data_IF_542513798533
#
_entry.id   IF_542513798533
#
_cell.length_a   1.000
_cell.length_b   1.000
_cell.length_c   1.000
_cell.angle_alpha   90.00
_cell.angle_beta   90.00
_cell.angle_gamma   90.00
#
_symmetry.space_group_name_H-M   'P 1'
#
loop_
_entity.id
_entity.type
_entity.pdbx_description
1 polymer ?
#
# COMPACT_ATOMS: atom_id res chain seq x y z
N UNK A 1 -5.89 7.85 29.48
CA UNK A 1 -5.41 7.36 28.32
C UNK A 1 -3.78 7.91 28.57
N UNK A 2 -2.91 6.92 29.10
CA UNK A 2 -1.73 7.43 28.54
C UNK A 2 -1.53 7.88 27.75
N UNK A 3 -0.73 9.00 27.61
CA UNK A 3 0.01 9.56 26.40
C UNK A 3 0.82 8.17 26.17
N UNK A 4 1.08 7.98 25.80
CA UNK A 4 2.42 6.37 25.17
C UNK A 4 3.66 7.04 24.53
N UNK A 5 4.42 7.99 25.42
CA UNK A 5 6.14 8.28 25.52
C UNK A 5 6.12 7.36 24.12
N UNK A 6 6.42 8.21 23.16
CA UNK A 6 7.52 6.91 21.99
C UNK A 6 8.06 6.46 22.49
N UNK A 7 8.51 4.98 22.67
CA UNK A 7 9.38 4.82 23.28
C UNK A 7 10.51 4.36 22.80
N UNK A 8 11.89 4.86 22.86
CA UNK A 8 13.22 4.81 22.58
C UNK A 8 13.67 4.02 21.80
N UNK A 9 13.15 2.49 21.70
CA UNK A 9 13.11 1.60 21.34
C UNK A 9 12.84 1.47 19.72
N UNK A 10 11.76 2.57 19.46
CA UNK A 10 11.73 3.00 17.84
C UNK A 10 12.59 3.27 17.22
N UNK A 11 13.55 3.92 17.72
CA UNK A 11 14.88 4.14 16.78
C UNK A 11 15.53 3.06 16.22
N UNK A 12 15.25 1.71 16.71
CA UNK A 12 16.12 0.70 16.10
C UNK A 12 15.51 0.51 14.74
N UNK A 13 14.37 0.18 14.38
CA UNK A 13 14.02 -0.02 12.83
C UNK A 13 14.77 0.99 12.23
N UNK A 14 14.33 2.26 12.33
CA UNK A 14 15.11 3.50 11.97
C UNK A 14 16.39 3.00 11.39
N UNK A 15 17.26 2.94 12.88
CA UNK A 15 18.44 2.86 12.50
C UNK A 15 18.99 1.69 11.77
N UNK A 16 18.41 0.47 11.85
CA UNK A 16 18.57 -0.54 11.05
C UNK A 16 18.32 -0.64 9.27
N UNK A 17 17.39 0.12 9.39
CA UNK A 17 17.04 0.98 7.76
C UNK A 17 17.83 2.20 7.31
N UNK A 18 18.38 2.72 8.08
CA UNK A 18 19.84 3.75 7.85
C UNK A 18 21.18 2.96 7.37
N UNK A 19 21.46 1.32 7.73
CA UNK A 19 22.23 0.02 7.96
C UNK A 19 22.53 0.01 6.84
N UNK A 20 20.99 -0.17 6.42
CA UNK A 20 20.50 -1.17 4.81
C UNK A 20 20.78 -0.21 3.70
N UNK A 21 20.19 0.87 4.06
CA UNK A 21 19.58 1.77 2.89
C UNK A 21 21.32 2.54 2.92
N UNK A 22 21.92 3.47 4.38
CA UNK A 22 22.95 3.65 4.05
C UNK A 22 24.46 4.15 2.96
N UNK A 23 24.27 2.71 2.77
CA UNK A 23 25.40 2.60 1.50
C UNK A 23 25.19 3.06 0.25
N UNK A 24 23.56 3.02 0.28
CA UNK A 24 23.10 3.51 -1.17
C UNK A 24 23.27 4.95 -1.47
N UNK A 25 22.73 5.58 -0.25
CA UNK A 25 22.96 7.16 0.04
C UNK A 25 23.57 7.64 0.01
N UNK A 26 25.28 6.89 0.35
CA UNK A 26 26.34 7.72 -0.11
C UNK A 26 26.75 7.68 -1.31
N UNK A 27 26.65 6.38 -2.39
CA UNK A 27 26.95 5.82 -3.43
C UNK A 27 26.00 6.75 -4.27
N UNK A 28 24.77 6.77 -4.04
CA UNK A 28 24.13 7.35 -5.28
C UNK A 28 23.24 6.04 -6.08
N UNK A 29 23.69 5.20 -5.57
CA UNK A 29 23.27 3.83 -6.65
C UNK A 29 21.99 3.27 -6.17
N UNK A 30 21.13 2.96 -6.97
CA UNK A 30 19.94 2.54 -6.84
C UNK A 30 19.73 0.72 -6.93
N UNK A 31 19.50 0.00 -6.02
CA UNK A 31 19.15 -1.36 -5.75
C UNK A 31 18.48 -1.63 -7.54
N UNK A 32 19.01 -2.31 -8.31
CA UNK A 32 18.63 -2.53 -9.69
C UNK A 32 18.26 -4.15 -9.55
N UNK A 33 17.10 -4.71 -9.99
CA UNK A 33 17.26 -6.19 -9.70
C UNK A 33 15.74 -6.30 -10.36
N UNK A 34 15.55 -7.25 -11.75
CA UNK A 34 14.38 -7.45 -12.04
C UNK A 34 13.35 -6.20 -12.78
N UNK A 35 11.69 -6.72 -12.04
CA UNK A 35 11.10 -5.66 -12.58
C UNK A 35 11.25 -3.98 -12.44
N UNK A 36 11.94 -3.81 -11.43
CA UNK A 36 12.97 -2.40 -10.82
C UNK A 36 13.65 -1.64 -11.81
N UNK A 37 14.78 -2.60 -12.65
CA UNK A 37 15.44 -2.29 -14.21
C UNK A 37 14.69 -2.57 -15.21
N UNK A 38 14.02 -2.73 -15.70
CA UNK A 38 12.73 -2.94 -16.60
C UNK A 38 11.71 -2.36 -16.89
N UNK A 39 11.27 -2.25 -15.30
CA UNK A 39 9.86 -1.40 -15.69
C UNK A 39 9.58 -0.81 -15.17
N UNK A 40 9.99 -0.44 -13.80
CA UNK A 40 9.48 0.60 -12.60
C UNK A 40 10.49 1.92 -12.52
N UNK A 41 11.64 1.52 -12.85
CA UNK A 41 12.73 2.31 -13.13
C UNK A 41 12.70 3.78 -14.03
N UNK A 42 12.77 3.09 -15.55
CA UNK A 42 11.97 3.67 -16.61
C UNK A 42 10.69 4.26 -16.43
N UNK A 43 9.88 3.30 -15.86
CA UNK A 43 8.41 4.42 -16.01
C UNK A 43 8.58 5.76 -14.75
N UNK A 44 8.94 5.56 -13.13
CA UNK A 44 9.35 6.47 -12.89
C UNK A 44 10.00 7.71 -13.25
N UNK A 45 11.14 7.29 -13.67
CA UNK A 45 11.83 8.46 -14.38
C UNK A 45 11.65 9.17 -15.40
N UNK A 46 10.53 8.21 -16.38
CA UNK A 46 9.60 9.50 -17.38
C UNK A 46 8.59 10.13 -16.54
N UNK A 47 8.30 9.60 -15.43
CA UNK A 47 7.02 10.71 -14.37
C UNK A 47 7.84 11.74 -14.63
N UNK A 48 8.95 11.89 -13.65
CA UNK A 48 10.12 12.61 -12.95
C UNK A 48 10.41 13.05 -13.51
N UNK A 49 11.07 12.94 -14.72
CA UNK A 49 11.25 14.33 -15.93
C UNK A 49 10.32 15.01 -16.68
N UNK A 50 8.83 14.37 -16.82
CA UNK A 50 7.67 14.92 -16.68
C UNK A 50 7.20 16.23 -15.87
N UNK A 51 6.97 15.72 -14.57
CA UNK A 51 6.91 16.56 -13.64
C UNK A 51 7.61 17.73 -13.26
N UNK A 52 9.02 17.67 -13.65
CA UNK A 52 10.00 18.78 -13.32
C UNK A 52 9.95 19.72 -14.82
N UNK A 53 9.33 19.45 -16.11
CA UNK A 53 9.08 19.75 -16.83
C UNK A 53 7.26 20.70 -17.06
N UNK A 54 6.92 20.64 -15.43
CA UNK A 54 5.51 21.08 -15.52
C UNK A 54 4.11 20.18 -16.29
N UNK A 55 4.71 19.03 -16.85
CA UNK A 55 3.87 18.31 -17.83
C UNK A 55 3.08 17.10 -16.56
N UNK A 56 2.08 17.06 -16.78
CA UNK A 56 1.57 15.70 -15.72
C UNK A 56 1.61 14.95 -16.38
N UNK A 57 1.95 13.90 -15.97
CA UNK A 57 2.43 12.42 -16.66
C UNK A 57 1.17 11.71 -17.15
N UNK A 58 0.63 12.27 -17.88
CA UNK A 58 -1.00 11.75 -18.45
C UNK A 58 -0.87 10.50 -19.09
N UNK A 59 -0.15 10.55 -20.50
CA UNK A 59 0.26 10.10 -21.52
C UNK A 59 1.65 9.74 -21.72
N UNK A 60 1.91 8.53 -22.06
CA UNK A 60 3.55 8.18 -22.60
C UNK A 60 3.86 7.94 -24.07
N UNK A 61 4.34 8.34 -25.06
CA UNK A 61 5.15 8.59 -25.97
C UNK A 61 6.24 7.33 -26.10
N UNK A 62 6.71 6.92 -24.96
CA UNK A 62 7.67 6.41 -25.46
C UNK A 62 7.68 4.60 -25.23
N UNK A 63 6.06 4.08 -25.24
CA UNK A 63 5.98 2.86 -25.34
C UNK A 63 4.68 2.43 -25.94
N UNK A 64 4.84 1.12 -26.58
CA UNK A 64 3.64 0.49 -27.99
C UNK A 64 3.28 1.69 -28.72
N UNK A 65 3.60 2.80 -29.42
CA UNK A 65 3.20 3.59 -30.04
C UNK A 65 1.72 4.61 -29.38
N UNK A 66 2.71 4.85 -28.06
CA UNK A 66 1.56 5.73 -27.32
C UNK A 66 0.83 5.26 -26.11
N UNK A 67 0.56 5.03 -25.03
CA UNK A 67 -0.32 4.67 -24.29
C UNK A 67 -0.63 5.25 -22.59
N UNK A 68 -1.80 5.63 -22.62
CA UNK A 68 -2.65 6.17 -21.44
C UNK A 68 -1.41 5.80 -20.16
N UNK A 69 -0.81 6.47 -19.81
CA UNK A 69 0.50 6.40 -18.34
C UNK A 69 -0.39 6.30 -16.88
N UNK A 70 -1.58 7.28 -17.15
CA UNK A 70 -2.20 7.53 -16.06
C UNK A 70 -3.40 6.11 -16.18
N UNK A 71 -3.64 5.71 -16.63
CA UNK A 71 -4.53 4.12 -16.65
C UNK A 71 -3.92 3.19 -16.54
N UNK A 72 -2.46 3.02 -16.30
CA UNK A 72 -1.80 2.30 -15.96
C UNK A 72 -1.11 2.26 -14.30
N UNK A 73 -2.14 1.32 -13.65
CA UNK A 73 -2.03 1.14 -12.25
C UNK A 73 -0.70 0.94 -11.67
N UNK A 74 0.31 0.01 -12.44
CA UNK A 74 1.20 -0.17 -12.00
C UNK A 74 2.32 0.89 -12.08
N UNK A 75 2.02 2.06 -13.09
CA UNK A 75 2.64 3.48 -12.67
C UNK A 75 2.13 4.37 -11.58
N UNK A 76 1.21 3.92 -10.84
CA UNK A 76 0.75 4.19 -9.55
C UNK A 76 0.54 6.13 -9.62
N UNK A 77 0.46 6.59 -10.41
CA UNK A 77 0.90 7.97 -10.35
C UNK A 77 -0.33 9.10 -9.43
N UNK A 78 -0.99 8.88 -9.15
CA UNK A 78 -2.19 8.91 -8.13
C UNK A 78 -2.06 8.83 -6.62
N UNK A 79 -1.02 8.21 -6.71
CA UNK A 79 -0.83 7.54 -5.19
C UNK A 79 -0.07 8.45 -4.54
N UNK A 80 -0.48 9.34 -3.37
CA UNK A 80 0.13 10.70 -2.71
C UNK A 80 1.63 10.52 -2.56
N UNK A 81 2.27 8.86 -2.35
CA UNK A 81 3.91 8.96 -1.86
C UNK A 81 4.33 9.37 -3.16
N UNK A 82 3.83 9.62 -4.09
CA UNK A 82 4.51 9.73 -5.40
C UNK A 82 4.73 11.65 -5.56
N UNK A 83 4.50 12.48 -5.16
CA UNK A 83 4.72 13.66 -5.02
C UNK A 83 6.24 13.55 -4.65
N UNK A 84 7.27 13.13 -4.00
CA UNK A 84 8.17 12.81 -3.93
C UNK A 84 9.34 13.13 -5.65
N UNK A 85 8.38 12.57 -6.19
CA UNK A 85 8.80 12.37 -7.76
C UNK A 85 8.38 14.16 -8.10
N UNK A 86 7.90 15.06 -8.03
CA UNK A 86 7.80 16.33 -8.05
C UNK A 86 8.73 17.35 -7.23
N UNK A 87 9.47 16.65 -6.50
CA UNK A 87 10.55 17.43 -5.92
C UNK A 87 11.44 17.65 -7.01
N UNK A 88 12.48 18.94 -6.77
CA UNK A 88 13.65 19.37 -8.04
C UNK A 88 15.08 18.41 -7.50
N UNK A 89 15.21 17.29 -6.76
CA UNK A 89 15.84 16.23 -6.55
C UNK A 89 16.11 15.20 -7.56
N UNK A 90 17.12 14.38 -7.17
CA UNK A 90 17.90 13.36 -8.64
C UNK A 90 16.79 12.42 -8.63
N UNK A 91 16.80 12.24 -10.01
CA UNK A 91 15.80 10.88 -9.55
C UNK A 91 16.18 9.58 -8.19
N UNK A 92 17.71 9.10 -7.91
CA UNK A 92 18.23 8.57 -8.16
C UNK A 92 18.03 8.77 -6.11
N UNK A 93 17.55 9.81 -5.49
CA UNK A 93 17.67 10.42 -4.21
C UNK A 93 15.87 10.17 -4.21
N UNK A 94 15.01 10.40 -5.06
CA UNK A 94 13.72 10.62 -4.92
C UNK A 94 13.67 9.11 -4.63
N UNK A 95 13.77 8.32 -5.72
CA UNK A 95 14.01 6.43 -5.34
C UNK A 95 14.18 6.33 -4.17
N UNK A 96 14.98 6.19 -3.52
CA UNK A 96 16.02 5.97 -1.93
C UNK A 96 14.95 6.92 -1.55
N UNK A 97 14.59 8.10 -1.25
CA UNK A 97 13.69 8.04 -0.17
C UNK A 97 12.07 7.45 -0.31
N UNK A 98 11.82 7.44 -1.35
CA UNK A 98 10.52 6.46 -1.52
C UNK A 98 10.95 4.97 -0.99
N UNK A 99 11.79 4.22 -1.48
CA UNK A 99 11.81 2.90 -0.90
C UNK A 99 12.08 2.66 0.55
N UNK A 100 12.87 3.93 0.76
CA UNK A 100 13.29 3.63 2.74
C UNK A 100 11.81 4.27 3.35
N UNK A 101 11.28 5.71 2.67
CA UNK A 101 10.05 5.66 3.51
C UNK A 101 9.07 4.32 3.83
N UNK A 102 9.00 3.71 2.89
CA UNK A 102 8.44 2.31 2.66
C UNK A 102 8.70 1.44 3.69
N UNK A 103 9.85 0.67 3.59
CA UNK A 103 10.32 0.07 4.77
C UNK A 103 9.94 0.56 6.14
N UNK A 104 9.89 2.31 6.44
CA UNK A 104 9.96 2.59 7.49
C UNK A 104 8.30 2.59 8.04
N UNK A 105 7.98 2.73 7.03
CA UNK A 105 5.98 2.82 7.21
C UNK A 105 5.40 0.75 7.62
N UNK A 106 6.36 0.04 6.52
CA UNK A 106 6.36 -1.46 6.83
C UNK A 106 6.43 -1.48 8.47
N UNK A 107 7.66 -1.04 8.93
CA UNK A 107 8.04 -1.74 10.66
C UNK A 107 6.80 -0.57 11.24
N UNK A 108 6.93 0.53 11.30
CA UNK A 108 6.44 1.62 12.21
C UNK A 108 4.37 0.93 12.13
N UNK A 109 3.86 0.34 10.99
CA UNK A 109 2.53 -0.55 11.21
C UNK A 109 2.29 -2.09 11.31
N UNK A 110 3.50 -2.45 11.47
CA UNK A 110 3.77 -3.96 11.90
C UNK A 110 3.94 -3.50 13.73
N UNK A 111 4.74 -2.48 14.12
CA UNK A 111 4.94 -2.47 15.44
C UNK A 111 3.48 -1.95 16.16
N UNK A 112 2.57 -0.91 15.75
CA UNK A 112 1.52 -0.50 15.78
C UNK A 112 0.68 -1.63 16.27
N UNK A 113 0.46 -2.59 15.08
CA UNK A 113 -0.26 -3.45 14.86
C UNK A 113 0.08 -4.71 16.26
N UNK A 114 1.18 -5.04 15.80
CA UNK A 114 1.91 -5.45 17.57
C UNK A 114 1.16 -5.34 18.76
N UNK A 115 1.68 -4.10 19.16
CA UNK A 115 1.03 -3.44 20.42
C UNK A 115 -0.70 -3.62 20.73
N UNK A 116 -1.45 -3.49 19.15
CA UNK A 116 -2.84 -3.82 19.42
C UNK A 116 -2.77 -5.17 20.14
N UNK A 117 -2.11 -6.05 19.18
CA UNK A 117 -2.35 -7.55 20.37
C UNK A 117 -1.47 -7.89 21.57
N UNK A 118 -1.33 -6.74 22.06
CA UNK A 118 -1.08 -6.90 23.36
C UNK A 118 0.64 -7.65 23.32
N UNK A 119 1.48 -7.13 22.55
CA UNK A 119 2.47 -7.90 22.69
C UNK A 119 3.17 -6.57 23.07
N UNK A 120 4.70 -7.56 24.13
CA UNK A 120 5.32 -6.20 24.46
C UNK A 120 6.07 -5.19 23.90
N UNK A 121 6.73 -4.19 24.46
CA UNK A 121 7.74 -3.08 22.98
C UNK A 121 8.33 -4.02 23.05
N UNK A 122 9.15 -4.56 23.31
CA UNK A 122 10.84 -5.23 22.97
C UNK A 122 10.13 -6.46 21.48
N UNK A 123 9.00 -7.33 21.83
CA UNK A 123 8.32 -8.27 20.99
C UNK A 123 7.97 -7.27 19.78
N UNK A 124 7.26 -6.31 19.82
CA UNK A 124 6.65 -5.41 18.96
C UNK A 124 7.82 -5.02 18.03
N UNK A 125 8.91 -4.58 18.66
CA UNK A 125 10.22 -4.04 17.67
C UNK A 125 10.54 -4.74 17.38
N UNK A 126 10.79 -6.13 17.35
CA UNK A 126 11.32 -7.57 17.24
C UNK A 126 10.46 -7.81 15.68
N UNK A 127 8.98 -7.77 16.14
CA UNK A 127 8.04 -8.16 15.12
C UNK A 127 8.14 -7.34 13.61
N UNK A 128 8.42 -5.64 14.29
CA UNK A 128 8.83 -4.88 12.86
C UNK A 128 9.44 -5.29 12.23
N UNK A 129 10.75 -5.66 12.60
CA UNK A 129 11.84 -5.42 12.14
C UNK A 129 11.75 -7.25 10.97
N UNK A 130 11.57 -7.91 11.94
CA UNK A 130 11.47 -9.29 10.85
C UNK A 130 9.95 -9.29 9.94
N UNK A 131 9.17 -8.50 9.99
CA UNK A 131 8.18 -8.31 9.10
C UNK A 131 9.40 -6.75 7.84
N UNK A 132 9.74 -5.81 8.43
CA UNK A 132 9.33 -4.78 7.74
C UNK A 132 11.05 -4.98 6.80
N UNK A 133 12.07 -5.78 7.35
CA UNK A 133 13.34 -6.22 7.01
C UNK A 133 13.16 -7.65 6.75
N UNK A 134 12.23 -8.29 6.97
CA UNK A 134 12.09 -10.26 6.17
C UNK A 134 12.39 -9.77 4.50
N UNK A 135 12.60 -10.55 4.04
CA UNK A 135 13.31 -11.08 3.00
C UNK A 135 11.45 -10.96 1.85
N UNK A 136 10.57 -11.60 2.34
CA UNK A 136 9.10 -10.96 1.88
C UNK A 136 9.39 -9.64 1.34
N UNK A 137 9.09 -8.65 2.34
CA UNK A 137 8.86 -7.38 2.25
C UNK A 137 10.31 -6.75 1.65
N UNK A 138 11.62 -6.73 2.12
CA UNK A 138 12.79 -5.97 1.43
C UNK A 138 13.21 -6.47 -0.11
N UNK A 139 12.70 -7.50 -0.37
CA UNK A 139 13.17 -8.41 -2.19
C UNK A 139 12.11 -7.41 -3.18
N UNK A 140 10.84 -6.75 -1.95
CA UNK A 140 9.58 -5.76 -3.12
C UNK A 140 9.87 -5.05 -3.44
N UNK A 141 11.22 -4.56 -3.27
CA UNK A 141 12.01 -3.70 -4.11
C UNK A 141 11.98 -3.56 -5.45
N UNK A 142 12.72 -4.62 -6.08
CA UNK A 142 12.30 -5.04 -7.45
C UNK A 142 11.02 -5.51 -7.60
N UNK A 143 9.89 -5.36 -6.93
CA UNK A 143 8.21 -4.68 -7.37
C UNK A 143 7.66 -3.94 -6.26
N UNK A 144 8.02 -2.72 -7.01
CA UNK A 144 7.62 -1.57 -6.25
C UNK A 144 6.33 -1.18 -5.64
N UNK A 145 5.23 -2.50 -6.72
CA UNK A 145 3.51 -1.54 -6.20
C UNK A 145 3.19 -2.87 -5.21
N UNK A 146 4.05 -4.13 -4.37
CA UNK A 146 4.04 -4.74 -3.47
C UNK A 146 4.79 -4.20 -2.44
N UNK A 147 5.71 -3.44 -2.81
CA UNK A 147 6.63 -2.81 -1.09
C UNK A 147 5.49 -1.85 -1.00
N UNK A 148 4.64 -0.90 -1.77
CA UNK A 148 3.92 -0.16 -1.07
C UNK A 148 2.68 -0.46 -0.48
N UNK A 149 2.23 -1.85 -1.02
CA UNK A 149 0.81 -2.71 -0.59
C UNK A 149 1.25 -3.52 0.78
N UNK A 150 2.52 -4.03 1.13
CA UNK A 150 2.96 -4.46 2.27
C UNK A 150 3.31 -3.28 3.32
N UNK A 151 3.37 -2.26 2.44
CA UNK A 151 3.87 -1.22 3.95
C UNK A 151 2.52 -0.68 4.17
N UNK A 152 1.39 -0.73 3.89
CA UNK A 152 0.02 -0.46 4.84
C UNK A 152 -0.51 -1.62 5.04
N UNK A 153 -0.28 -2.83 4.76
CA UNK A 153 -0.81 -4.34 5.33
C UNK A 153 -1.31 -4.39 6.82
N UNK A 154 -0.07 -4.32 7.14
CA UNK A 154 -0.47 -4.30 8.97
C UNK A 154 -1.38 -3.13 9.49
N UNK A 155 -1.27 -1.88 9.27
CA UNK A 155 -2.61 -1.15 9.33
C UNK A 155 -3.81 -1.50 8.89
N UNK A 156 -4.11 -2.10 7.73
CA UNK A 156 -5.46 -2.15 7.35
C UNK A 156 -5.65 -3.49 8.25
N UNK A 157 -4.97 -4.51 8.72
CA UNK A 157 -5.07 -5.69 9.56
C UNK A 157 -5.36 -4.98 10.66
N UNK A 158 -5.21 -4.12 11.36
CA UNK A 158 -4.52 -3.28 12.92
C UNK A 158 -6.44 -2.44 12.29
N UNK A 159 -6.56 -2.14 11.59
CA UNK A 159 -7.76 -1.67 11.41
C UNK A 159 -9.41 -2.21 11.42
N UNK A 160 -8.96 -3.10 10.88
CA UNK A 160 -10.10 -4.34 10.95
C UNK A 160 -10.05 -5.15 12.19
N UNK A 161 -9.13 -5.17 13.01
CA UNK A 161 -8.90 -5.20 14.41
C UNK A 161 -10.28 -5.14 14.89
N UNK A 162 -9.61 -3.36 15.06
CA UNK A 162 -10.37 -2.77 15.63
C UNK A 162 -12.20 -2.63 15.40
N UNK A 163 -12.27 -2.85 14.29
CA UNK A 163 -13.77 -3.17 13.49
C UNK A 163 -14.44 -4.12 14.41
N UNK A 164 -13.54 -4.97 14.56
CA UNK A 164 -13.93 -6.09 15.13
C UNK A 164 -14.06 -5.96 16.32
N UNK A 165 -13.77 -5.39 16.71
CA UNK A 165 -13.85 -4.88 18.86
C UNK A 165 -15.55 -4.55 19.01
N UNK A 166 -16.23 -5.10 19.93
CA UNK A 166 -17.24 -4.47 20.35
C UNK A 166 -16.76 -3.39 21.20
N UNK A 167 -17.63 -2.06 20.45
CA UNK A 167 -17.42 -1.11 21.33
C UNK A 167 -18.47 -0.91 22.39
N UNK A 168 -17.76 -0.27 23.22
CA UNK A 168 -18.55 -0.22 24.84
C UNK A 168 -18.77 1.16 25.08
N UNK A 169 -18.15 2.68 24.31
CA UNK A 169 -18.06 3.48 24.53
C UNK A 169 -18.28 4.48 22.75
N UNK A 170 -19.16 4.56 22.18
CA UNK A 170 -19.12 5.08 20.92
C UNK A 170 -18.78 4.62 19.52
N UNK A 171 -19.72 4.07 19.00
CA UNK A 171 -19.90 3.67 17.83
C UNK A 171 -19.13 4.69 16.52
N UNK A 172 -17.68 4.42 16.86
CA UNK A 172 -16.73 5.39 16.26
C UNK A 172 -16.53 4.74 14.74
N UNK A 173 -17.14 5.99 13.86
CA UNK A 173 -16.89 5.44 12.07
C UNK A 173 -15.40 5.18 12.21
N UNK A 174 -14.76 6.22 13.07
CA UNK A 174 -12.97 6.90 12.61
C UNK A 174 -12.27 5.47 12.12
N UNK A 175 -12.53 4.14 12.14
CA UNK A 175 -11.74 3.29 11.82
C UNK A 175 -12.21 2.96 10.91
N UNK A 176 -13.51 2.60 10.34
CA UNK A 176 -14.18 2.42 9.31
C UNK A 176 -13.49 3.16 8.13
N UNK A 177 -13.81 4.89 8.27
CA UNK A 177 -12.93 6.21 7.23
C UNK A 177 -11.36 5.50 7.22
N UNK A 178 -10.76 4.84 8.22
CA UNK A 178 -9.17 4.60 8.03
C UNK A 178 -8.95 3.65 7.31
N UNK A 179 -9.32 2.88 7.71
CA UNK A 179 -9.36 1.49 6.40
C UNK A 179 -9.90 1.64 4.84
N UNK A 180 -11.08 2.66 4.84
CA UNK A 180 -11.10 3.05 3.36
C UNK A 180 -10.18 3.67 2.97
N UNK A 181 -9.41 4.73 3.63
CA UNK A 181 -8.59 5.04 3.05
C UNK A 181 -7.17 4.33 3.22
N UNK A 182 -6.47 3.55 3.59
CA UNK A 182 -5.55 2.51 3.96
C UNK A 182 -5.87 1.88 2.50
N UNK A 183 -7.40 1.08 2.27
CA UNK A 183 -7.21 0.33 1.25
C UNK A 183 -7.59 1.12 -0.27
N UNK A 184 -7.83 2.71 0.08
CA UNK A 184 -7.65 3.60 -1.27
C UNK A 184 -5.92 3.54 -1.42
N UNK A 185 -5.20 3.94 -0.56
CA UNK A 185 -3.79 3.85 -0.86
C UNK A 185 -3.29 2.55 -1.27
N UNK A 186 -3.47 1.60 -0.72
CA UNK A 186 -2.78 0.49 -1.23
C UNK A 186 -3.57 0.24 -2.84
N UNK A 187 -4.54 0.57 -2.93
CA UNK A 187 -5.13 0.29 -4.78
C UNK A 187 -4.33 1.67 -5.69
N UNK A 188 -4.18 3.11 -5.24
CA UNK A 188 -3.38 3.78 -5.39
C UNK A 188 -2.54 3.54 -5.85
N UNK A 189 -1.72 2.87 -4.85
CA UNK A 189 -0.48 2.27 -4.73
C UNK A 189 0.12 1.11 -6.07
N UNK A 190 -1.19 0.57 -6.59
CA UNK A 190 -1.21 -0.23 -7.81
C UNK A 190 -1.59 -1.80 -7.40
N UNK A 191 -2.20 -1.96 -6.26
CA UNK A 191 -1.97 -3.25 -5.87
C UNK A 191 -3.62 -3.39 -5.41
N UNK A 192 -4.58 -3.00 -6.28
CA UNK A 192 -5.98 -3.46 -5.63
C UNK A 192 -6.16 -5.22 -5.16
N UNK A 193 -5.26 -5.84 -6.10
CA UNK A 193 -4.85 -7.17 -4.92
C UNK A 193 -5.32 -7.51 -3.87
N UNK A 194 -4.53 -6.99 -3.17
CA UNK A 194 -3.88 -6.70 -1.61
C UNK A 194 -4.83 -5.92 -0.98
N UNK A 195 -5.54 -4.68 -1.94
CA UNK A 195 -7.08 -4.42 -1.06
C UNK A 195 -8.04 -5.49 -0.87
N UNK A 196 -8.14 -6.28 -1.95
CA UNK A 196 -9.42 -7.68 -1.84
C UNK A 196 -9.16 -8.48 -1.37
N UNK A 197 -7.54 -8.81 -0.71
CA UNK A 197 -7.34 -9.84 0.07
C UNK A 197 -7.45 -9.53 1.73
N UNK A 198 -7.48 -7.54 1.92
CA UNK A 198 -7.77 -7.71 2.95
C UNK A 198 -9.63 -7.76 3.01
N UNK A 199 -10.09 -7.17 2.29
CA UNK A 199 -11.55 -7.22 2.36
C UNK A 199 -12.14 -8.81 2.86
N UNK A 200 -11.26 -9.67 1.47
CA UNK A 200 -11.73 -11.51 2.27
C UNK A 200 -11.32 -11.41 3.39
N UNK A 201 -10.13 -11.25 4.35
CA UNK A 201 -9.86 -11.23 5.42
C UNK A 201 -10.73 -11.20 6.56
N UNK A 202 -11.76 -9.98 6.21
CA UNK A 202 -12.44 -9.69 7.29
C UNK A 202 -13.24 -10.49 8.04
N UNK A 203 -14.20 -11.19 6.89
CA UNK A 203 -14.75 -12.16 7.45
C UNK A 203 -14.11 -13.59 8.03
N UNK A 204 -13.22 -13.71 7.84
CA UNK A 204 -12.38 -15.06 8.56
C UNK A 204 -11.70 -14.19 9.99
N UNK A 205 -11.38 -13.10 9.89
CA UNK A 205 -11.11 -12.68 11.22
C UNK A 205 -12.45 -12.34 12.27
N UNK A 206 -13.48 -12.46 11.74
CA UNK A 206 -14.04 -11.99 12.23
C UNK A 206 -15.13 -13.51 12.87
N UNK A 207 -14.47 -14.94 12.10
CA UNK A 207 -15.19 -15.34 12.26
C UNK A 207 -14.05 -16.09 13.58
N UNK A 208 -12.53 -16.07 13.43
CA UNK A 208 -11.68 -16.56 14.70
C UNK A 208 -11.80 -15.41 15.87
N UNK A 209 -12.37 -14.87 15.44
CA UNK A 209 -12.26 -13.67 16.73
C UNK A 209 -13.82 -13.66 17.12
N UNK A 210 -14.91 -14.58 17.06
CA UNK A 210 -15.97 -14.98 18.07
C UNK A 210 -15.81 -15.45 19.32
N UNK A 211 -16.15 -14.48 20.34
CA UNK A 211 -16.69 -14.90 21.72
C UNK A 211 -17.40 -16.00 22.33
N UNK A 212 -16.67 -16.88 22.40
CA UNK A 212 -17.87 -18.09 22.88
C UNK A 212 -19.15 -18.00 23.46
N UNK A 213 -19.13 -16.73 24.34
CA UNK A 213 -20.16 -16.11 24.53
C UNK A 213 -21.33 -15.35 23.52
N UNK A 214 -22.48 -15.71 22.64
CA UNK A 214 -23.17 -15.49 21.94
C UNK A 214 -23.45 -14.31 22.12
N UNK A 215 -23.54 -13.26 22.73
CA UNK A 215 -24.29 -11.95 22.83
C UNK A 215 -22.57 -10.66 22.73
N UNK A 216 -21.25 -10.95 22.76
CA UNK A 216 -20.86 -10.15 22.97
C UNK A 216 -19.92 -9.75 21.66
N UNK A 217 -20.47 -10.15 20.45
CA UNK A 217 -19.42 -10.51 19.07
C UNK A 217 -20.28 -9.39 18.42
N UNK A 218 -19.50 -8.48 17.14
CA UNK A 218 -20.24 -7.55 16.40
C UNK A 218 -21.46 -8.70 15.62
N UNK A 219 -22.98 -7.86 15.40
CA UNK A 219 -23.29 -8.76 14.56
C UNK A 219 -23.00 -8.85 13.15
N UNK A 220 -23.24 -9.59 12.52
CA UNK A 220 -22.86 -9.58 11.01
C UNK A 220 -23.08 -8.57 10.29
N UNK A 221 -24.69 -8.46 10.05
CA UNK A 221 -25.45 -6.75 9.59
C UNK A 221 -24.53 -5.46 9.99
N UNK A 222 -23.97 -5.65 11.47
CA UNK A 222 -23.22 -4.31 10.96
C UNK A 222 -21.71 -4.30 10.99
N UNK A 223 -20.86 -5.55 10.45
CA UNK A 223 -19.62 -6.34 9.93
C UNK A 223 -19.89 -5.19 8.52
N UNK A 224 -21.14 -5.71 8.28
CA UNK A 224 -21.26 -5.82 6.44
C UNK A 224 -21.23 -4.58 6.20
N UNK A 225 -22.05 -3.91 7.20
CA UNK A 225 -22.06 -2.15 6.84
C UNK A 225 -20.92 -1.42 6.84
N UNK A 226 -20.40 -1.81 7.76
CA UNK A 226 -18.94 -0.77 8.02
C UNK A 226 -18.06 -1.59 6.85
N UNK A 227 -17.60 -2.74 6.25
CA UNK A 227 -17.16 -3.61 5.40
C UNK A 227 -17.50 -2.50 3.88
N UNK A 228 -18.70 -2.63 3.81
CA UNK A 228 -19.54 -2.07 2.79
C UNK A 228 -19.01 -0.15 2.51
N UNK A 229 -19.01 0.44 3.79
CA UNK A 229 -18.61 1.74 3.86
C UNK A 229 -17.28 1.65 3.62
N UNK A 230 -16.28 1.15 4.60
CA UNK A 230 -15.15 1.24 4.18
C UNK A 230 -14.64 0.85 2.16
N UNK A 231 -15.05 -0.02 1.95
CA UNK A 231 -14.83 -0.42 0.51
C UNK A 231 -15.44 0.79 -0.21
N UNK A 232 -16.53 1.69 -0.23
CA UNK A 232 -17.53 2.50 -0.92
C UNK A 232 -16.55 4.15 -0.59
N UNK A 233 -16.02 4.04 0.03
CA UNK A 233 -14.97 5.41 0.94
C UNK A 233 -13.43 5.10 0.01
N UNK A 234 -12.98 3.79 -0.43
CA UNK A 234 -11.35 3.34 -0.96
C UNK A 234 -11.98 3.36 -2.51
N UNK A 235 -13.16 3.02 -2.95
CA UNK A 235 -13.63 2.97 -3.77
C UNK A 235 -13.55 4.55 -5.03
N UNK A 236 -14.01 5.55 -4.01
CA UNK A 236 -14.63 7.01 -4.25
C UNK A 236 -13.22 7.71 -4.41
N UNK A 237 -12.14 6.85 -3.14
CA UNK A 237 -10.94 7.87 -3.33
C UNK A 237 -9.80 7.13 -4.00
N UNK A 238 -9.62 5.82 -4.96
CA UNK A 238 -9.02 5.65 -5.71
C UNK A 238 -9.97 5.22 -7.17
N UNK A 239 -11.25 6.14 -7.62
CA UNK A 239 -11.69 6.38 -8.63
C UNK A 239 -10.94 7.21 -9.74
N UNK A 240 -10.05 7.96 -9.62
CA UNK A 240 -9.16 8.68 -10.64
C UNK A 240 -8.41 7.45 -11.17
N UNK A 241 -7.84 6.28 -10.14
CA UNK A 241 -6.96 5.62 -11.04
C UNK A 241 -7.71 4.17 -11.70
N UNK A 242 -9.35 3.92 -11.05
CA UNK A 242 -9.95 2.83 -11.38
C UNK A 242 -10.13 3.41 -12.44
N UNK A 243 -10.98 4.41 -12.64
CA UNK A 243 -11.92 4.59 -13.74
C UNK A 243 -10.97 4.44 -15.05
N UNK A 244 -10.16 5.22 -15.48
CA UNK A 244 -9.36 5.09 -16.47
C UNK A 244 -8.58 3.83 -16.86
N UNK A 245 -8.12 3.20 -15.37
CA UNK A 245 -7.26 1.76 -15.78
C UNK A 245 -8.77 0.97 -16.01
N UNK A 246 -9.98 0.74 -15.60
CA UNK A 246 -11.04 0.01 -16.34
C UNK A 246 -11.36 0.22 -17.86
N UNK A 247 -11.53 1.91 -18.45
CA UNK A 247 -11.82 1.65 -19.80
C UNK A 247 -10.63 1.53 -20.41
N UNK A 248 -9.40 1.58 -19.64
CA UNK A 248 -8.32 1.11 -20.54
C UNK A 248 -8.03 -0.39 -20.91
N UNK A 249 -8.47 -0.89 -20.47
CA UNK A 249 -8.80 -2.70 -19.97
C UNK A 249 -9.75 -2.79 -20.57
N UNK A 250 -10.77 -2.29 -21.12
CA UNK A 250 -11.67 -2.88 -22.35
C UNK A 250 -11.78 -2.28 -23.89
N UNK A 251 -10.76 -1.27 -23.80
CA UNK A 251 -9.92 -1.39 -25.03
C UNK A 251 -8.85 -2.15 -25.75
N UNK A 252 -8.28 -2.78 -24.13
CA UNK A 252 -7.27 -3.28 -24.79
C UNK A 252 -7.39 -4.39 -25.93
N UNK A 253 -6.26 -5.19 -26.74
CA UNK A 253 -6.28 -5.79 -27.43
C UNK A 253 -6.82 -8.20 -27.07
N UNK A 254 -6.26 -7.50 -25.78
CA UNK A 254 -7.31 -8.85 -25.42
C UNK A 254 -8.22 -9.48 -25.69
N UNK A 255 -9.40 -8.45 -25.45
CA UNK A 255 -10.53 -8.76 -25.84
C UNK A 255 -10.70 -8.53 -27.62
N UNK A 256 -9.87 -8.57 -28.58
CA UNK A 256 -10.26 -8.90 -29.85
C UNK A 256 -9.69 -10.18 -30.15
N UNK A 257 -8.43 -10.83 -29.49
CA UNK A 257 -8.48 -12.11 -29.14
C UNK A 257 -9.04 -13.28 -28.78
N UNK A 258 -10.25 -12.84 -27.77
CA UNK A 258 -10.81 -13.81 -27.51
C UNK A 258 -12.14 -13.31 -28.19
N UNK A 259 -12.61 -12.78 -28.62
CA UNK A 259 -13.83 -13.16 -29.94
C UNK A 259 -13.56 -13.48 -31.03
N UNK A 260 -11.89 -13.45 -31.57
CA UNK A 260 -11.69 -14.19 -32.87
C UNK A 260 -11.56 -15.88 -32.40
N UNK A 261 -11.76 -16.35 -31.51
CA UNK A 261 -11.59 -17.56 -30.91
C UNK A 261 -12.79 -18.88 -30.88
N UNK A 262 -13.90 -17.66 -31.05
CA UNK A 262 -15.25 -18.12 -31.05
C UNK A 262 -16.27 -17.81 -32.56
N UNK A 263 -15.05 -17.98 -33.55
CA UNK A 263 -15.33 -18.07 -34.66
C UNK A 263 -14.94 -18.77 -35.56
N UNK A 264 -14.84 -20.56 -35.45
CA UNK A 264 -14.26 -21.96 -35.62
C UNK A 264 -15.44 -22.94 -35.32
#
# INVERSE_FOLDING_TARGET
MERSKLSPLLLIPFLAILAIAGPLWVSGELPVFRDAGHFYYPSFHYEHALWNQGIAPLWSSLDDLGRPFAADSSASIFYPGKFLFWLPLSFASCMLVYLTAHLLLACLNTYYLARQFGVSTSGAVLASLSFGLGGAVLTQHSNIIYLVSASWLPLAISLVHRILQPSTKTDSARPVIYLGVTLALIVLGGDAQMALHVVLLIPLMHWFNRPKEKKSGIPYRKLTQRTTAACLIAFALAAIQVLPTYEWAQSGSRKIRSSSRTTY
#
